data_IF_573277012082
#
_entry.id   IF_573277012082
#
_cell.length_a   1.000
_cell.length_b   1.000
_cell.length_c   1.000
_cell.angle_alpha   90.00
_cell.angle_beta   90.00
_cell.angle_gamma   90.00
#
_symmetry.space_group_name_H-M   'P 1'
#
loop_
_entity.id
_entity.type
_entity.pdbx_description
1 polymer ?
#
# COMPACT_ATOMS: atom_id res chain seq x y z
N UNK A 1 -3.30 -32.41 1.25
CA UNK A 1 -3.42 -31.76 2.38
C UNK A 1 -3.15 -30.48 2.91
N UNK A 2 -4.68 -29.94 3.55
CA UNK A 2 -4.39 -28.43 3.64
C UNK A 2 -3.49 -27.71 4.69
N UNK A 3 -2.59 -27.51 4.35
CA UNK A 3 -2.08 -26.74 5.54
C UNK A 3 -2.75 -25.58 6.25
N UNK A 4 -3.23 -25.36 7.53
CA UNK A 4 -3.83 -24.45 8.01
C UNK A 4 -3.13 -23.54 8.77
N UNK A 5 -2.81 -22.73 8.22
CA UNK A 5 -1.78 -21.09 9.02
C UNK A 5 -2.59 -20.83 10.55
N UNK A 6 -1.67 -21.18 11.65
CA UNK A 6 -1.79 -20.44 13.26
C UNK A 6 -2.19 -18.89 12.69
N UNK A 7 -3.25 -18.71 13.13
CA UNK A 7 -4.02 -16.87 13.13
C UNK A 7 -2.68 -16.06 13.38
N UNK A 8 -2.14 -16.54 14.75
CA UNK A 8 -0.69 -15.46 15.42
C UNK A 8 0.10 -15.36 14.45
N UNK A 9 0.22 -16.45 13.31
CA UNK A 9 1.66 -15.93 12.02
C UNK A 9 1.04 -15.28 10.98
N UNK A 10 -0.28 -15.03 10.72
CA UNK A 10 -0.73 -13.75 9.84
C UNK A 10 -0.07 -12.16 10.26
N UNK A 11 0.06 -11.41 9.60
CA UNK A 11 -0.18 -10.11 9.45
C UNK A 11 -1.29 -9.68 8.30
N UNK A 12 -2.31 -9.36 9.15
CA UNK A 12 -3.29 -8.36 8.13
C UNK A 12 -2.55 -6.72 7.88
N UNK A 13 -2.87 -6.57 6.68
CA UNK A 13 -2.05 -5.24 6.61
C UNK A 13 -3.58 -4.77 5.32
N UNK A 14 -3.39 -3.30 5.60
CA UNK A 14 -3.83 -2.42 4.39
C UNK A 14 -3.27 -1.21 4.16
N UNK A 15 -3.38 -0.64 2.87
CA UNK A 15 -2.71 0.60 2.27
C UNK A 15 -3.08 1.41 1.29
N UNK A 16 -3.13 2.37 2.22
CA UNK A 16 -3.61 3.66 1.57
C UNK A 16 -3.21 4.41 0.35
N UNK A 17 -2.99 4.86 -0.47
CA UNK A 17 -2.05 5.25 -1.23
C UNK A 17 -2.72 6.56 -1.57
N UNK A 18 -1.94 7.77 -2.66
CA UNK A 18 -2.48 9.03 -2.93
C UNK A 18 -1.68 9.50 -4.66
N UNK A 19 -2.26 10.25 -4.84
CA UNK A 19 -0.83 10.58 -6.21
C UNK A 19 0.35 11.42 -6.26
N UNK A 20 1.25 10.66 -6.39
CA UNK A 20 2.39 11.38 -6.38
C UNK A 20 3.26 12.64 -6.77
N UNK A 21 1.82 13.21 -7.83
CA UNK A 21 2.01 14.26 -8.30
C UNK A 21 0.73 15.15 -8.38
N UNK A 22 0.67 16.58 -8.25
CA UNK A 22 -0.31 17.39 -8.31
C UNK A 22 -0.84 17.17 -9.88
N UNK A 23 -0.52 17.24 -10.37
CA UNK A 23 -0.62 17.56 -12.10
C UNK A 23 -0.03 16.66 -12.94
N UNK A 24 -0.56 16.22 -14.30
CA UNK A 24 0.00 15.73 -15.13
C UNK A 24 1.49 16.16 -15.87
N UNK A 25 1.31 17.25 -15.92
CA UNK A 25 2.39 17.96 -16.21
C UNK A 25 3.95 17.93 -15.43
N UNK A 26 3.92 17.54 -13.69
CA UNK A 26 4.84 17.86 -13.07
C UNK A 26 5.21 16.03 -13.04
N UNK A 27 4.86 15.18 -13.80
CA UNK A 27 5.17 13.86 -13.71
C UNK A 27 6.60 13.99 -15.00
N UNK A 28 7.77 13.40 -14.44
CA UNK A 28 8.94 13.61 -15.29
C UNK A 28 8.80 12.19 -16.66
N UNK A 29 9.72 12.72 -17.28
CA UNK A 29 9.84 11.49 -18.50
C UNK A 29 10.82 10.12 -17.62
N UNK A 30 10.68 9.34 -18.38
CA UNK A 30 9.64 8.68 -18.98
C UNK A 30 8.08 8.04 -18.53
N UNK A 31 7.99 8.63 -17.64
CA UNK A 31 6.73 8.19 -16.90
C UNK A 31 5.38 9.23 -17.49
N UNK A 32 5.67 10.02 -17.67
CA UNK A 32 4.59 11.11 -18.55
C UNK A 32 4.14 10.60 -19.94
N UNK A 33 5.16 9.97 -20.76
CA UNK A 33 4.96 9.28 -21.99
C UNK A 33 4.34 7.94 -21.64
N UNK A 34 4.86 7.22 -20.72
CA UNK A 34 3.82 5.84 -20.65
C UNK A 34 2.11 5.92 -20.39
N UNK A 35 2.39 7.34 -19.57
CA UNK A 35 1.32 7.62 -19.06
C UNK A 35 0.29 7.83 -20.22
N UNK A 36 0.64 8.86 -21.13
CA UNK A 36 -0.15 9.28 -22.59
C UNK A 36 -0.18 7.99 -23.12
N UNK A 37 0.74 7.41 -23.67
CA UNK A 37 0.35 5.71 -24.14
C UNK A 37 -0.97 5.21 -23.06
N UNK A 38 -0.84 4.49 -22.21
CA UNK A 38 -1.37 3.45 -21.78
C UNK A 38 -2.75 3.62 -21.15
N UNK A 39 -3.20 4.85 -20.55
CA UNK A 39 -4.16 4.79 -19.99
C UNK A 39 -4.67 6.57 -20.19
N UNK A 40 -4.19 7.41 -21.25
CA UNK A 40 -4.79 8.82 -21.75
C UNK A 40 -5.83 8.13 -23.18
N UNK A 41 -5.21 7.50 -23.92
CA UNK A 41 -5.77 6.81 -25.09
C UNK A 41 -6.73 5.62 -24.79
N UNK A 42 -6.61 5.03 -23.87
CA UNK A 42 -7.93 3.96 -23.90
C UNK A 42 -9.01 4.80 -23.00
N UNK A 43 -8.51 6.05 -22.36
CA UNK A 43 -9.40 6.75 -21.12
C UNK A 43 -10.49 7.94 -22.34
N UNK A 44 -9.40 9.02 -23.53
CA UNK A 44 -10.32 9.22 -24.29
C UNK A 44 -11.69 8.30 -25.23
N UNK A 45 -11.29 6.98 -25.29
CA UNK A 45 -12.30 6.21 -25.89
C UNK A 45 -13.74 6.44 -25.39
N UNK A 46 -13.15 6.36 -23.88
CA UNK A 46 -14.68 5.82 -22.50
C UNK A 46 -15.41 7.20 -22.08
N UNK A 47 -14.77 7.92 -22.12
CA UNK A 47 -14.98 9.77 -21.81
C UNK A 47 -14.20 10.46 -22.28
N UNK A 48 -14.98 11.15 -23.70
CA UNK A 48 -14.15 11.66 -24.58
C UNK A 48 -14.16 13.07 -23.90
N UNK A 49 -15.36 13.39 -22.84
CA UNK A 49 -15.52 15.02 -22.59
C UNK A 49 -14.45 14.89 -20.89
N UNK A 50 -14.16 13.83 -20.34
CA UNK A 50 -12.97 14.46 -19.11
C UNK A 50 -11.45 14.69 -19.96
N UNK A 51 -10.93 15.68 -18.80
CA UNK A 51 -9.97 16.46 -19.97
C UNK A 51 -8.47 15.17 -19.14
N UNK A 52 -7.60 15.22 -19.67
CA UNK A 52 -6.41 14.38 -18.98
C UNK A 52 -5.86 14.26 -18.01
N UNK A 53 -5.99 16.00 -17.78
CA UNK A 53 -5.75 15.84 -16.11
C UNK A 53 -6.74 15.89 -15.07
N UNK A 54 -7.99 15.61 -15.44
CA UNK A 54 -9.20 15.18 -14.08
C UNK A 54 -8.70 14.13 -14.19
N UNK A 55 -8.66 12.97 -15.68
CA UNK A 55 -8.23 11.61 -15.38
C UNK A 55 -7.24 10.96 -14.22
N UNK A 56 -6.47 12.19 -14.54
CA UNK A 56 -4.56 11.68 -14.16
C UNK A 56 -5.62 11.71 -12.32
N UNK A 57 -5.95 12.88 -11.79
CA UNK A 57 -6.20 12.94 -10.28
C UNK A 57 -6.70 11.85 -9.46
N UNK A 58 -8.30 11.68 -10.38
CA UNK A 58 -8.95 10.50 -10.68
C UNK A 58 -8.41 8.87 -10.40
N UNK A 59 -6.87 8.87 -11.35
CA UNK A 59 -6.35 7.34 -11.28
C UNK A 59 -4.89 7.14 -11.07
N UNK A 60 -4.24 8.93 -10.62
CA UNK A 60 -2.87 8.11 -10.51
C UNK A 60 -2.79 7.76 -9.08
N UNK A 61 -3.44 8.00 -8.04
CA UNK A 61 -3.51 7.32 -6.68
C UNK A 61 -3.50 5.83 -6.87
N UNK A 62 -4.24 4.95 -8.11
CA UNK A 62 -4.28 3.62 -8.10
C UNK A 62 -3.29 3.11 -8.65
N UNK A 63 -2.92 3.84 -9.66
CA UNK A 63 -1.08 3.32 -10.48
C UNK A 63 -0.14 3.27 -9.94
N UNK A 64 0.72 2.44 -9.28
CA UNK A 64 1.69 2.24 -8.34
C UNK A 64 3.11 3.32 -8.97
N UNK A 65 2.91 3.52 -9.95
CA UNK A 65 4.39 3.90 -11.09
C UNK A 65 3.47 5.71 -10.56
N UNK A 66 2.06 6.34 -10.28
CA UNK A 66 1.82 7.42 -10.02
C UNK A 66 1.18 7.67 -8.87
N UNK A 67 1.65 6.86 -7.95
CA UNK A 67 1.30 6.91 -6.54
C UNK A 67 1.95 6.75 -5.93
N UNK A 68 1.82 7.73 -4.07
CA UNK A 68 2.63 7.57 -3.20
C UNK A 68 1.78 6.79 -2.11
N UNK A 69 2.68 5.65 -1.21
CA UNK A 69 1.90 5.41 0.44
C UNK A 69 1.79 6.04 1.24
N UNK A 70 0.16 6.94 1.69
CA UNK A 70 0.14 7.94 2.52
C UNK A 70 -0.10 7.40 3.98
N UNK A 71 -0.55 6.02 3.91
CA UNK A 71 -1.03 5.33 5.12
C UNK A 71 -0.71 3.75 4.94
N UNK A 72 -0.20 3.22 5.95
CA UNK A 72 0.07 2.00 6.08
C UNK A 72 -0.26 0.84 7.34
N UNK A 73 -1.69 0.54 7.31
CA UNK A 73 -2.56 -0.18 8.90
C UNK A 73 -1.98 -1.84 8.86
N UNK A 74 -1.56 -1.95 9.97
CA UNK A 74 -0.61 -3.21 10.39
C UNK A 74 -1.73 -4.15 11.60
N UNK A 75 -2.49 -5.32 11.55
CA UNK A 75 -3.21 -5.74 12.79
C UNK A 75 -2.81 -7.24 12.37
N UNK A 76 -2.76 -7.94 13.80
CA UNK A 76 -2.16 -9.14 14.17
C UNK A 76 -2.51 -9.85 15.60
N UNK A 77 -2.71 -11.03 15.37
CA UNK A 77 -3.34 -12.05 16.85
C UNK A 77 -2.43 -12.00 17.66
N UNK A 78 -2.57 -11.71 19.22
CA UNK A 78 -1.54 -12.50 19.95
C UNK A 78 -2.14 -12.64 21.06
N UNK A 79 -1.99 -14.14 21.39
CA UNK A 79 -2.35 -14.98 22.07
C UNK A 79 -1.10 -15.41 23.33
N UNK A 80 -1.35 -15.02 24.56
CA UNK A 80 -0.30 -15.08 25.76
C UNK A 80 -1.33 -15.91 27.21
N UNK A 81 -2.59 -15.38 27.28
CA UNK A 81 -3.74 -16.10 28.20
C UNK A 81 -5.09 -16.42 27.97
N UNK A 82 -5.03 -14.99 27.01
CA UNK A 82 -5.93 -14.92 26.40
C UNK A 82 -5.71 -14.40 24.65
N UNK A 83 -6.27 -14.41 23.42
CA UNK A 83 -6.00 -13.88 22.40
C UNK A 83 -6.69 -12.90 22.08
N UNK A 84 -5.51 -11.83 21.85
CA UNK A 84 -5.63 -10.35 21.13
C UNK A 84 -5.94 -9.74 20.29
N UNK A 85 -6.11 -8.66 19.67
CA UNK A 85 -6.31 -7.91 18.36
C UNK A 85 -4.86 -7.18 18.87
N UNK A 86 -3.92 -7.14 18.21
CA UNK A 86 -3.04 -5.47 18.21
C UNK A 86 -2.89 -5.00 16.52
N UNK A 87 -3.20 -3.83 17.13
CA UNK A 87 -2.94 -3.01 15.50
C UNK A 87 -2.44 -1.44 15.62
N UNK A 88 -1.85 -1.53 14.83
CA UNK A 88 -1.08 -0.01 14.61
C UNK A 88 -1.50 0.43 13.16
N UNK A 89 -1.55 2.07 13.16
CA UNK A 89 -1.62 2.83 11.72
C UNK A 89 -0.76 3.78 11.73
N UNK A 90 0.27 3.68 10.31
CA UNK A 90 1.52 4.52 10.51
C UNK A 90 1.01 5.19 9.26
N UNK A 91 1.28 6.47 9.10
CA UNK A 91 1.24 7.44 8.04
C UNK A 91 2.36 8.40 8.20
N UNK A 92 2.91 9.09 7.09
CA UNK A 92 3.31 10.22 7.08
C UNK A 92 3.58 10.73 5.47
N UNK A 93 4.26 11.89 5.72
CA UNK A 93 4.20 12.97 4.48
C UNK A 93 5.09 12.26 3.60
N UNK A 94 6.55 12.40 4.10
CA UNK A 94 7.39 11.63 3.56
C UNK A 94 7.54 9.53 3.53
N UNK A 95 7.37 9.68 1.94
CA UNK A 95 6.95 7.98 1.86
C UNK A 95 8.23 7.10 2.64
N UNK A 96 9.37 7.70 2.10
CA UNK A 96 10.48 6.52 2.72
C UNK A 96 10.81 7.14 4.72
N UNK A 97 10.19 7.69 5.09
CA UNK A 97 9.91 7.64 6.59
C UNK A 97 8.96 6.99 7.22
N UNK A 98 7.96 6.80 6.47
CA UNK A 98 6.39 5.79 6.32
C UNK A 98 7.15 4.48 6.03
N UNK A 99 7.77 3.74 5.22
CA UNK A 99 8.57 2.70 4.52
C UNK A 99 9.47 2.43 5.89
N UNK A 100 10.10 3.04 6.14
CA UNK A 100 10.75 2.64 7.22
C UNK A 100 10.06 2.24 8.97
N UNK A 101 9.44 3.39 8.84
CA UNK A 101 8.44 2.79 10.48
C UNK A 101 8.01 1.27 10.34
N UNK A 102 7.36 0.98 8.62
CA UNK A 102 7.00 0.15 8.68
C UNK A 102 7.50 -1.35 8.48
N UNK A 103 8.91 -1.03 8.38
CA UNK A 103 9.66 -2.31 8.05
C UNK A 103 10.15 -2.40 10.14
N UNK A 104 10.15 -1.64 10.24
CA UNK A 104 10.17 -1.80 11.70
C UNK A 104 9.39 -2.57 12.63
N UNK A 105 8.33 -2.11 12.42
CA UNK A 105 6.83 -2.97 12.77
C UNK A 105 6.41 -4.38 12.05
N UNK A 106 7.00 -4.54 11.04
CA UNK A 106 7.51 -5.70 10.31
C UNK A 106 7.91 -6.83 11.34
N UNK A 107 9.22 -6.28 11.40
CA UNK A 107 10.50 -6.78 11.92
C UNK A 107 9.95 -7.28 13.56
N UNK A 108 9.35 -6.47 13.94
CA UNK A 108 8.72 -6.49 15.17
C UNK A 108 8.10 -8.14 15.43
N UNK A 109 6.67 -8.05 14.59
CA UNK A 109 6.02 -8.83 14.01
C UNK A 109 6.39 -10.42 13.59
N UNK A 110 7.53 -9.99 13.27
CA UNK A 110 8.30 -11.63 12.30
C UNK A 110 8.88 -11.99 13.73
N UNK A 111 9.29 -11.41 14.94
CA UNK A 111 9.39 -12.01 16.00
C UNK A 111 9.08 -12.63 16.74
N UNK A 112 7.56 -11.61 16.76
CA UNK A 112 6.52 -12.47 16.73
C UNK A 112 6.01 -14.01 17.03
N UNK A 113 6.09 -13.86 15.77
CA UNK A 113 5.23 -15.17 14.72
C UNK A 113 6.87 -16.30 14.69
N UNK A 114 7.87 -16.04 14.84
CA UNK A 114 9.00 -17.09 15.20
C UNK A 114 8.49 -17.28 16.44
N UNK A 115 7.83 -16.71 17.34
CA UNK A 115 8.49 -17.63 18.82
C UNK A 115 7.08 -18.01 19.03
N UNK A 116 6.10 -18.28 19.06
CA UNK A 116 5.29 -18.88 18.64
C UNK A 116 4.79 -19.80 17.53
N UNK A 117 5.84 -20.03 16.98
CA UNK A 117 5.94 -20.94 16.15
C UNK A 117 6.92 -22.30 16.78
N UNK A 118 7.37 -21.77 18.10
CA UNK A 118 8.33 -23.13 18.57
C UNK A 118 7.80 -24.31 19.47
N UNK A 119 6.84 -24.03 19.96
CA UNK A 119 5.61 -24.84 20.62
C UNK A 119 4.67 -26.04 20.12
N UNK A 120 4.82 -26.49 19.15
CA UNK A 120 4.69 -27.40 18.89
C UNK A 120 6.03 -28.70 18.35
#
# INVERSE_FOLDING_TARGET
>A
MTQIVAIEKILFMDIETAPAYEHLDAVPEPLLTYWRERYEKDWQKKSPDFSSQDNFLDKAGIHALYARVVCISLGYFCTKDTTTWRQTSLYDLEEKQLLTKFIERWNDFATHAQKNGSDK
#
